data_IF_792633447971
#
_entry.id   IF_792633447971
#
_cell.length_a   1.000
_cell.length_b   1.000
_cell.length_c   1.000
_cell.angle_alpha   90.00
_cell.angle_beta   90.00
_cell.angle_gamma   90.00
#
_symmetry.space_group_name_H-M   'P 1'
#
loop_
_entity.id
_entity.type
_entity.pdbx_description
1 polymer ?
#
# COMPACT_ATOMS: atom_id res chain seq x y z
N UNK A 1 -46.30 0.01 66.80
CA UNK A 1 -46.04 1.19 65.83
C UNK A 1 -44.47 0.91 65.45
N UNK A 2 -44.04 0.71 63.96
CA UNK A 2 -43.66 0.77 63.28
C UNK A 2 -41.82 0.71 63.36
N UNK A 3 -41.05 -0.48 63.40
CA UNK A 3 -39.96 -0.20 63.13
C UNK A 3 -39.51 0.23 61.32
N UNK A 4 -39.11 1.13 61.16
CA UNK A 4 -38.37 1.80 60.12
C UNK A 4 -37.50 0.40 59.34
N UNK A 5 -37.70 -0.23 58.18
CA UNK A 5 -36.82 -1.28 57.70
C UNK A 5 -35.81 -0.30 56.69
N UNK A 6 -34.61 -0.31 56.83
CA UNK A 6 -33.30 0.52 56.07
C UNK A 6 -33.38 -1.03 55.42
N UNK A 7 -33.74 0.10 53.78
CA UNK A 7 -33.84 -0.65 52.48
C UNK A 7 -32.01 -0.48 52.35
N UNK A 8 -31.55 -1.82 51.82
CA UNK A 8 -29.66 -1.88 51.18
C UNK A 8 -30.39 -1.42 49.60
N UNK A 9 -29.83 -0.57 48.66
CA UNK A 9 -29.60 -0.45 47.36
C UNK A 9 -29.05 -2.12 46.67
N UNK A 10 -30.18 -2.61 46.25
CA UNK A 10 -29.67 -3.28 45.39
C UNK A 10 -28.60 -2.77 43.90
N UNK A 11 -27.36 -2.67 44.17
CA UNK A 11 -26.35 -2.56 42.73
C UNK A 11 -26.63 -3.83 42.41
N UNK A 12 -27.64 -3.26 41.04
CA UNK A 12 -27.84 -4.28 39.87
C UNK A 12 -26.81 -4.11 38.95
N UNK A 13 -25.64 -4.86 39.41
CA UNK A 13 -24.18 -4.70 38.10
C UNK A 13 -25.09 -5.26 37.08
N UNK A 14 -25.72 -4.60 35.95
CA UNK A 14 -25.41 -5.08 34.78
C UNK A 14 -24.04 -5.60 34.01
N UNK A 15 -23.97 -6.86 34.66
CA UNK A 15 -23.55 -7.84 33.81
C UNK A 15 -23.67 -7.59 32.22
N UNK A 16 -23.03 -6.35 31.40
CA UNK A 16 -23.20 -6.62 29.83
C UNK A 16 -22.11 -7.72 29.90
N UNK A 17 -22.99 -8.68 29.18
CA UNK A 17 -22.44 -9.93 28.94
C UNK A 17 -22.39 -9.25 27.54
N UNK A 18 -20.99 -8.89 26.83
CA UNK A 18 -20.44 -8.45 25.46
C UNK A 18 -19.73 -10.04 24.80
N UNK A 19 -21.50 -10.31 24.60
CA UNK A 19 -21.29 -11.57 23.64
C UNK A 19 -20.84 -10.60 22.59
N UNK A 20 -19.62 -11.09 22.31
CA UNK A 20 -18.48 -10.95 21.25
C UNK A 20 -19.69 -10.92 19.81
N UNK A 21 -19.66 -9.96 19.53
CA UNK A 21 -20.77 -9.63 18.20
C UNK A 21 -19.75 -10.56 17.51
N UNK A 22 -19.90 -11.36 16.94
CA UNK A 22 -19.26 -12.17 15.42
C UNK A 22 -19.93 -11.17 14.46
N UNK A 23 -18.86 -10.12 14.43
CA UNK A 23 -18.83 -8.80 13.55
C UNK A 23 -18.20 -9.65 12.28
N UNK A 24 -19.24 -10.61 11.30
CA UNK A 24 -18.72 -11.01 10.12
C UNK A 24 -18.09 -10.71 9.22
N UNK A 25 -16.71 -10.72 9.58
CA UNK A 25 -15.91 -10.13 8.32
C UNK A 25 -15.28 -11.65 7.91
N UNK A 26 -14.61 -11.38 7.03
CA UNK A 26 -14.37 -12.73 6.00
C UNK A 26 -13.00 -12.72 5.94
N UNK A 27 -11.85 -12.01 6.86
CA UNK A 27 -10.97 -11.96 6.84
C UNK A 27 -10.87 -12.09 8.80
N UNK A 28 -9.81 -12.97 9.23
CA UNK A 28 -9.29 -12.99 10.28
C UNK A 28 -7.55 -12.02 10.87
N UNK A 29 -6.89 -11.94 9.20
CA UNK A 29 -5.46 -11.22 9.75
C UNK A 29 -5.10 -10.53 8.15
N UNK A 30 -4.47 -9.82 7.82
CA UNK A 30 -3.46 -9.33 6.38
C UNK A 30 -2.37 -9.69 6.87
N UNK A 31 -1.59 -10.97 5.87
CA UNK A 31 -0.09 -10.48 5.51
C UNK A 31 0.12 -9.83 4.26
N UNK A 32 0.95 -9.05 4.44
CA UNK A 32 1.07 -7.50 3.39
C UNK A 32 2.53 -8.07 3.07
N UNK A 33 2.39 -7.55 1.76
CA UNK A 33 4.15 -7.43 1.19
C UNK A 33 4.19 -6.33 0.65
N UNK A 34 5.43 -6.08 0.14
CA UNK A 34 5.42 -4.78 -1.00
C UNK A 34 6.42 -3.96 -0.71
N UNK A 35 6.39 -2.81 -0.82
CA UNK A 35 7.02 -1.03 -1.30
C UNK A 35 6.38 -0.04 0.37
N UNK A 36 7.11 1.12 -0.20
CA UNK A 36 6.51 2.17 0.78
C UNK A 36 5.20 2.28 0.55
N UNK A 37 4.36 1.72 -0.66
CA UNK A 37 3.17 2.22 -0.53
C UNK A 37 2.46 1.33 0.15
N UNK A 38 2.89 0.30 0.74
CA UNK A 38 2.39 -0.53 2.23
C UNK A 38 3.29 -0.46 3.24
N UNK A 39 4.44 -0.53 3.24
CA UNK A 39 5.38 -0.25 4.79
C UNK A 39 4.82 0.30 5.60
N UNK A 40 4.47 -0.11 6.85
CA UNK A 40 3.86 0.24 8.08
C UNK A 40 4.87 0.38 8.48
N UNK A 41 6.07 0.46 8.73
CA UNK A 41 7.06 0.80 9.43
C UNK A 41 8.49 0.03 9.94
N UNK A 42 8.54 -1.01 8.66
CA UNK A 42 9.82 -2.09 8.77
C UNK A 42 10.93 -1.18 8.34
N UNK A 43 10.86 -0.05 7.33
CA UNK A 43 12.14 0.57 6.91
C UNK A 43 12.67 1.70 7.82
N UNK A 44 11.84 2.38 9.04
CA UNK A 44 12.34 2.95 9.90
C UNK A 44 13.24 1.86 10.83
N UNK A 45 12.87 0.72 11.09
CA UNK A 45 13.94 -0.20 11.81
C UNK A 45 15.21 -0.38 11.15
N UNK A 46 15.00 -0.23 9.76
CA UNK A 46 16.78 -0.79 9.13
C UNK A 46 17.86 -0.53 8.76
N UNK A 47 17.59 0.66 9.87
CA UNK A 47 18.63 2.39 9.88
C UNK A 47 19.11 2.61 8.42
N UNK A 48 18.73 3.91 8.36
CA UNK A 48 19.52 4.57 7.26
C UNK A 48 18.16 4.98 6.28
N UNK A 49 17.59 3.84 6.62
CA UNK A 49 16.75 3.69 4.65
C UNK A 49 14.86 4.26 5.32
N UNK A 50 14.97 4.63 6.62
CA UNK A 50 13.56 5.42 7.03
C UNK A 50 13.29 6.67 7.11
N UNK A 51 14.51 7.16 6.47
CA UNK A 51 14.19 8.41 6.26
C UNK A 51 13.93 9.34 6.69
N UNK A 52 12.84 10.47 5.99
CA UNK A 52 12.19 11.37 6.90
C UNK A 52 10.82 11.03 7.72
N UNK A 53 10.71 9.55 7.36
CA UNK A 53 9.38 9.39 8.23
C UNK A 53 9.60 9.10 9.29
N UNK A 54 10.76 8.80 10.05
CA UNK A 54 10.34 9.06 11.45
C UNK A 54 11.03 10.54 12.23
N UNK A 55 10.44 11.19 11.48
CA UNK A 55 10.45 12.78 12.08
C UNK A 55 8.96 13.97 11.32
N UNK A 56 8.40 14.38 11.88
CA UNK A 56 7.78 15.26 11.15
C UNK A 56 8.09 16.00 9.92
N UNK A 57 7.00 16.06 9.09
CA UNK A 57 5.72 15.99 9.60
C UNK A 57 5.17 14.89 9.14
N UNK A 58 5.57 13.81 8.61
CA UNK A 58 5.46 12.56 8.96
C UNK A 58 4.43 12.14 9.75
N UNK A 59 3.21 11.52 9.08
CA UNK A 59 1.86 10.91 10.40
C UNK A 59 0.80 11.60 10.97
N UNK A 60 1.20 13.37 10.63
CA UNK A 60 0.85 14.53 11.47
C UNK A 60 -0.93 14.16 11.09
N UNK A 61 -1.43 13.31 10.07
CA UNK A 61 -3.16 13.72 9.85
C UNK A 61 -3.98 12.40 10.77
N UNK A 62 -3.37 11.19 10.64
CA UNK A 62 -4.48 10.30 11.72
C UNK A 62 -3.69 10.12 12.74
N UNK A 63 -2.28 9.69 12.55
CA UNK A 63 -1.34 9.15 13.74
C UNK A 63 -0.63 10.25 14.81
N UNK A 64 -0.98 12.13 14.71
CA UNK A 64 -0.17 12.56 15.26
C UNK A 64 1.09 12.67 15.60
N UNK A 65 2.06 11.21 14.75
CA UNK A 65 3.33 11.38 15.58
C UNK A 65 4.32 10.51 13.89
N UNK A 66 5.12 10.65 13.38
CA UNK A 66 5.80 9.65 13.01
C UNK A 66 5.91 7.98 12.89
N UNK A 67 5.14 7.42 12.30
CA UNK A 67 5.17 6.00 12.22
C UNK A 67 5.82 5.29 11.80
N UNK A 68 6.52 5.37 10.01
CA UNK A 68 7.46 4.86 9.83
C UNK A 68 6.67 4.80 7.84
N UNK A 69 5.30 5.05 7.97
CA UNK A 69 4.48 5.73 6.74
C UNK A 69 4.89 6.32 5.80
N UNK A 70 4.75 6.35 4.50
CA UNK A 70 5.40 7.30 3.40
C UNK A 70 3.82 7.97 3.34
N UNK A 71 3.52 8.88 4.17
CA UNK A 71 2.31 9.26 4.12
C UNK A 71 2.36 10.52 5.28
N UNK A 72 1.35 11.58 4.99
CA UNK A 72 1.07 12.46 6.12
C UNK A 72 -0.13 11.26 7.03
N UNK A 73 -0.46 10.58 6.86
CA UNK A 73 -1.07 9.37 7.80
C UNK A 73 -0.82 7.89 6.99
N UNK A 74 -2.02 7.72 7.36
CA UNK A 74 -2.78 6.14 6.74
C UNK A 74 -2.42 5.79 5.36
N UNK A 75 -1.65 4.90 4.86
CA UNK A 75 -1.69 3.93 3.83
C UNK A 75 -3.15 3.41 3.11
N UNK A 76 -3.29 2.40 2.26
CA UNK A 76 -4.12 1.88 1.24
C UNK A 76 -4.44 0.35 2.44
N UNK A 77 -3.38 0.25 2.68
CA UNK A 77 -3.34 -1.45 3.94
C UNK A 77 -3.88 -0.93 4.84
N UNK A 78 -4.20 0.24 5.87
CA UNK A 78 -4.56 0.73 6.43
C UNK A 78 -6.15 0.77 6.37
N UNK A 79 -6.61 1.55 5.22
CA UNK A 79 -7.85 1.77 4.76
C UNK A 79 -8.96 0.32 5.02
N UNK A 80 -7.73 -0.54 4.32
CA UNK A 80 -8.05 -2.21 4.29
C UNK A 80 -8.69 -2.58 5.14
N UNK A 81 -7.58 -2.62 6.13
CA UNK A 81 -7.94 -3.12 7.51
C UNK A 81 -8.84 -2.55 8.23
N UNK A 82 -9.48 -0.92 7.81
CA UNK A 82 -10.49 -0.77 9.48
C UNK A 82 -11.29 -0.99 8.47
N UNK A 83 -11.62 -1.41 6.70
CA UNK A 83 -13.09 -1.33 6.18
C UNK A 83 -13.48 -2.83 6.10
N UNK A 84 -12.50 -3.68 6.55
CA UNK A 84 -12.17 -5.76 7.30
C UNK A 84 -12.79 -5.51 8.43
N UNK A 85 -12.34 -4.67 9.30
CA UNK A 85 -12.76 -4.48 10.84
C UNK A 85 -11.40 -5.23 11.53
N UNK A 86 -10.68 -4.89 10.83
CA UNK A 86 -9.30 -5.55 11.38
C UNK A 86 -8.27 -4.86 12.23
N UNK A 87 -7.49 -4.95 13.07
CA UNK A 87 -6.52 -4.22 13.74
C UNK A 87 -5.70 -3.49 12.42
N UNK A 88 -5.03 -2.52 12.87
CA UNK A 88 -3.83 -2.05 11.79
C UNK A 88 -2.83 -3.18 11.97
N UNK A 89 -2.14 -3.34 10.23
CA UNK A 89 -1.35 -4.30 10.53
C UNK A 89 0.21 -3.99 10.87
N UNK A 90 0.63 -4.60 11.70
CA UNK A 90 2.22 -4.87 12.44
C UNK A 90 3.50 -4.39 11.37
N UNK A 91 3.98 -3.78 11.30
CA UNK A 91 5.54 -3.90 10.53
C UNK A 91 5.95 -5.47 11.55
N UNK A 92 6.81 -5.84 10.89
CA UNK A 92 7.66 -7.27 11.04
C UNK A 92 8.48 -6.87 12.34
N UNK A 93 9.38 -5.65 11.48
CA UNK A 93 10.52 -5.47 12.97
C UNK A 93 10.33 -4.56 13.55
N UNK A 94 8.71 -4.54 13.48
CA UNK A 94 8.32 -3.80 14.83
C UNK A 94 8.47 -4.19 15.76
N UNK A 95 8.91 -5.62 16.28
CA UNK A 95 8.99 -6.01 17.83
C UNK A 95 7.97 -6.53 18.56
N UNK A 96 6.59 -6.87 17.63
CA UNK A 96 5.31 -7.16 17.71
C UNK A 96 5.61 -9.12 17.89
N UNK A 97 4.72 -8.94 19.52
CA UNK A 97 4.42 -10.58 19.73
C UNK A 97 3.96 -11.80 18.55
N UNK A 98 4.22 -12.94 18.94
CA UNK A 98 3.63 -13.41 17.75
C UNK A 98 2.04 -13.87 17.79
N UNK A 99 1.11 -13.42 18.94
CA UNK A 99 -0.54 -13.72 19.56
C UNK A 99 -0.59 -12.43 18.44
N UNK A 100 0.70 -11.01 17.81
CA UNK A 100 0.19 -9.59 17.47
C UNK A 100 0.21 -10.35 15.86
N UNK A 101 1.67 -10.69 15.43
CA UNK A 101 1.25 -11.32 14.36
C UNK A 101 0.51 -12.07 13.62
N UNK A 102 -0.14 -13.34 15.32
CA UNK A 102 -1.82 -14.12 14.22
C UNK A 102 -2.70 -13.12 13.96
N UNK A 103 -2.89 -11.36 14.26
CA UNK A 103 -3.55 -10.93 13.62
C UNK A 103 -3.22 -9.94 12.50
N UNK A 104 -2.03 -10.63 11.64
CA UNK A 104 -1.84 -9.72 10.69
C UNK A 104 0.01 -9.31 11.27
N UNK A 105 0.82 -9.79 9.55
CA UNK A 105 2.08 -8.91 9.89
C UNK A 105 2.26 -8.56 8.63
N UNK A 106 2.77 -7.17 8.52
CA UNK A 106 3.25 -6.72 7.39
C UNK A 106 4.92 -6.73 6.64
N UNK A 107 5.38 -7.48 6.06
CA UNK A 107 6.45 -7.39 5.44
C UNK A 107 7.10 -6.58 4.50
N UNK A 108 6.15 -5.47 3.97
CA UNK A 108 6.41 -4.80 3.01
C UNK A 108 7.74 -3.57 3.42
N UNK A 109 8.52 -3.25 2.78
CA UNK A 109 10.06 -2.15 3.11
C UNK A 109 9.71 -1.38 1.85
N UNK A 110 10.06 -0.19 1.98
CA UNK A 110 10.11 0.99 1.78
C UNK A 110 11.59 0.66 0.15
N UNK A 111 11.20 0.96 -0.99
CA UNK A 111 12.50 0.79 -1.94
C UNK A 111 12.16 -0.17 -2.35
N UNK A 112 11.46 -1.05 -1.64
CA UNK A 112 11.62 -2.82 -2.24
C UNK A 112 11.06 -2.86 -3.74
N UNK A 113 12.15 -3.92 -4.34
CA UNK A 113 11.98 -4.68 -6.05
C UNK A 113 11.66 -5.65 -5.72
N UNK A 114 10.85 -6.49 -6.81
CA UNK A 114 10.32 -7.03 -7.17
C UNK A 114 11.28 -8.15 -7.24
N UNK A 115 12.26 -7.99 -8.32
CA UNK A 115 13.85 -8.52 -8.27
C UNK A 115 14.36 -8.42 -7.71
N UNK A 116 15.31 -9.32 -7.75
CA UNK A 116 16.45 -9.12 -6.33
C UNK A 116 18.00 -8.59 -6.95
N UNK A 117 18.56 -8.20 -6.29
CA UNK A 117 19.51 -6.90 -6.44
C UNK A 117 20.52 -7.54 -7.57
N UNK A 118 20.35 -9.31 -7.16
CA UNK A 118 21.24 -9.35 -8.36
C UNK A 118 21.15 -9.07 -9.76
N UNK A 119 19.83 -8.83 -10.42
CA UNK A 119 18.82 -8.41 -11.75
C UNK A 119 19.95 -7.32 -12.06
N UNK A 120 19.78 -6.17 -11.45
CA UNK A 120 20.44 -4.84 -11.45
C UNK A 120 21.50 -4.89 -11.68
N UNK A 121 22.04 -5.26 -10.70
CA UNK A 121 23.75 -5.38 -10.58
C UNK A 121 24.82 -5.74 -11.58
N UNK A 122 23.10 -7.06 -12.36
CA UNK A 122 24.01 -7.73 -13.93
C UNK A 122 23.86 -6.64 -14.81
N UNK A 123 22.96 -6.00 -14.71
CA UNK A 123 22.25 -4.40 -15.80
C UNK A 123 23.62 -3.09 -15.84
N UNK A 124 24.29 -3.23 -14.67
CA UNK A 124 24.99 -2.46 -14.33
C UNK A 124 24.48 -0.90 -13.32
N UNK A 125 23.25 -1.41 -12.85
CA UNK A 125 22.27 -0.83 -11.92
C UNK A 125 22.82 -0.96 -10.52
N UNK A 126 22.52 -0.37 -9.56
CA UNK A 126 23.20 -0.22 -8.16
C UNK A 126 21.79 0.27 -7.42
N UNK A 127 20.69 -0.60 -7.07
CA UNK A 127 20.14 0.05 -6.22
C UNK A 127 20.31 -0.47 -4.77
N UNK A 128 20.10 0.98 -4.03
CA UNK A 128 20.49 1.30 -2.86
C UNK A 128 19.77 1.34 -2.03
N UNK A 129 18.05 1.46 -1.91
CA UNK A 129 17.66 2.04 -1.32
C UNK A 129 16.78 0.44 0.15
N UNK A 130 16.84 -0.41 -0.26
CA UNK A 130 17.08 -1.62 0.21
C UNK A 130 17.39 -3.32 0.05
N UNK A 131 17.74 -4.10 0.44
CA UNK A 131 18.09 -5.50 0.10
C UNK A 131 16.42 -6.38 -0.05
N UNK A 132 15.43 -5.74 0.70
CA UNK A 132 14.52 -6.30 0.90
C UNK A 132 13.56 -6.49 -0.02
N UNK A 133 14.08 -7.24 -1.19
CA UNK A 133 13.00 -7.83 -2.71
C UNK A 133 11.98 -8.80 -2.06
N UNK A 134 10.87 -8.46 -2.87
CA UNK A 134 9.68 -9.74 -2.72
C UNK A 134 10.40 -10.60 -2.47
N UNK A 135 11.09 -11.45 -3.04
CA UNK A 135 11.76 -12.68 -2.86
C UNK A 135 11.93 -13.09 -1.00
N UNK A 136 12.56 -11.94 -0.77
CA UNK A 136 13.34 -11.83 0.71
C UNK A 136 11.95 -11.94 1.24
N UNK A 137 11.50 -11.01 0.89
CA UNK A 137 9.97 -10.63 1.89
C UNK A 137 9.36 -11.95 1.87
N UNK A 138 9.05 -12.72 1.02
CA UNK A 138 8.41 -13.94 1.07
C UNK A 138 9.22 -15.37 2.19
N UNK A 139 10.47 -14.90 1.98
CA UNK A 139 11.30 -15.77 2.40
C UNK A 139 11.11 -15.92 4.03
N UNK A 140 11.30 -14.28 4.45
CA UNK A 140 10.79 -13.96 5.92
C UNK A 140 9.46 -14.49 6.54
N UNK A 141 8.25 -14.34 6.14
CA UNK A 141 7.13 -14.63 6.70
C UNK A 141 7.01 -16.26 5.94
N UNK A 142 7.51 -17.54 5.16
CA UNK A 142 8.12 -18.63 5.42
C UNK A 142 8.74 -19.06 6.69
N UNK A 143 9.31 -18.29 7.00
CA UNK A 143 10.19 -18.49 8.31
C UNK A 143 9.45 -17.89 9.50
N UNK A 144 8.74 -17.12 9.57
CA UNK A 144 7.74 -16.86 10.49
C UNK A 144 6.43 -17.83 10.99
N UNK A 145 5.62 -18.03 9.56
CA UNK A 145 5.05 -18.60 9.37
C UNK A 145 4.58 -20.17 10.33
N UNK A 146 5.75 -21.13 11.10
CA UNK A 146 5.14 -22.20 12.01
C UNK A 146 5.17 -21.28 13.20
N UNK A 147 5.43 -20.08 13.53
CA UNK A 147 5.20 -19.71 15.08
C UNK A 147 3.89 -19.11 14.84
N UNK A 148 3.35 -18.72 14.06
CA UNK A 148 2.02 -18.41 13.36
C UNK A 148 0.97 -19.15 14.10
N UNK A 149 1.15 -20.11 13.51
CA UNK A 149 0.51 -21.20 13.12
C UNK A 149 0.68 -22.15 14.17
N UNK A 150 1.44 -22.25 15.15
CA UNK A 150 1.67 -22.58 16.61
C UNK A 150 1.60 -24.29 16.40
N UNK A 151 2.03 -24.92 15.69
CA UNK A 151 1.65 -26.62 15.17
C UNK A 151 0.09 -27.03 14.48
N UNK A 152 -0.96 -26.06 14.08
CA UNK A 152 -1.86 -26.01 13.17
C UNK A 152 -1.41 -26.10 11.81
N UNK A 153 -1.88 -26.57 10.88
CA UNK A 153 -1.86 -26.37 9.40
C UNK A 153 -1.66 -24.87 9.02
N UNK A 154 -1.07 -24.27 8.41
CA UNK A 154 -0.69 -22.99 7.64
C UNK A 154 -1.90 -23.16 7.16
N UNK A 155 -2.53 -24.00 6.01
CA UNK A 155 -3.90 -23.72 5.65
C UNK A 155 -5.02 -22.98 6.49
N UNK A 156 -5.05 -23.65 7.41
CA UNK A 156 -6.32 -23.40 8.54
C UNK A 156 -5.99 -21.56 8.74
N UNK A 157 -5.04 -21.08 8.76
CA UNK A 157 -4.88 -19.75 9.27
C UNK A 157 -4.54 -19.21 7.73
N UNK A 158 -4.17 -19.32 6.91
CA UNK A 158 -4.24 -18.94 5.55
C UNK A 158 -5.29 -18.51 4.66
N UNK A 159 -6.63 -19.76 5.11
CA UNK A 159 -7.38 -19.99 4.31
C UNK A 159 -8.58 -18.71 4.86
N UNK A 160 -8.63 -18.03 5.64
CA UNK A 160 -9.22 -17.17 6.68
C UNK A 160 -8.52 -15.79 6.31
N UNK A 161 -7.37 -15.43 5.72
CA UNK A 161 -6.47 -14.37 5.78
C UNK A 161 -6.51 -13.85 4.26
N UNK A 162 -6.56 -12.58 4.24
CA UNK A 162 -6.43 -11.60 3.41
C UNK A 162 -4.65 -11.76 3.07
N UNK A 163 -3.67 -12.03 2.21
CA UNK A 163 -2.78 -11.58 1.50
C UNK A 163 -2.75 -10.56 0.62
N UNK A 164 -2.42 -9.47 1.46
CA UNK A 164 -2.43 -8.07 0.32
C UNK A 164 -0.52 -8.20 -0.43
N UNK A 165 -0.64 -8.01 -1.28
CA UNK A 165 0.54 -7.44 -2.43
C UNK A 165 0.26 -5.79 -2.46
N UNK A 166 1.22 -5.26 -1.47
CA UNK A 166 1.34 -4.27 -2.22
C UNK A 166 1.30 -3.65 -3.61
N UNK A 167 1.61 -2.22 -3.61
CA UNK A 167 2.34 -2.02 -5.33
C UNK A 167 3.52 -2.38 -5.13
N UNK A 168 4.31 -3.30 -5.87
CA UNK A 168 5.53 -4.27 -6.26
C UNK A 168 5.87 -4.05 -7.72
N UNK A 169 7.12 -4.03 -7.46
CA UNK A 169 7.77 -3.78 -9.10
C UNK A 169 7.87 -2.20 -9.79
N UNK A 170 7.48 -1.42 -8.75
CA UNK A 170 7.52 0.04 -9.37
C UNK A 170 8.89 0.56 -9.47
N UNK A 171 9.57 0.39 -7.90
CA UNK A 171 11.14 0.31 -7.52
C UNK A 171 11.82 0.04 -8.97
N UNK A 172 11.58 -0.91 -9.17
CA UNK A 172 12.39 -2.01 -10.47
C UNK A 172 12.42 -1.08 -11.58
N UNK A 173 11.80 0.04 -11.98
CA UNK A 173 11.95 1.24 -12.85
C UNK A 173 12.19 2.01 -12.41
N UNK A 174 11.91 2.76 -10.70
CA UNK A 174 12.49 4.24 -9.99
C UNK A 174 13.87 3.81 -10.06
N UNK A 175 14.30 2.82 -9.43
CA UNK A 175 16.09 2.79 -9.25
C UNK A 175 16.71 3.42 -10.73
N UNK A 176 16.48 2.44 -11.63
CA UNK A 176 17.13 2.52 -13.36
C UNK A 176 16.81 4.48 -13.56
N UNK A 177 15.35 4.57 -13.63
CA UNK A 177 15.19 6.02 -14.03
C UNK A 177 15.84 6.74 -12.98
N UNK A 178 15.94 6.80 -11.48
CA UNK A 178 16.67 8.08 -10.55
C UNK A 178 18.28 7.76 -10.64
N UNK A 179 18.61 7.00 -11.73
CA UNK A 179 20.46 6.52 -12.37
C UNK A 179 20.35 7.10 -13.83
N UNK A 180 19.59 7.44 -14.37
CA UNK A 180 19.65 8.42 -15.56
C UNK A 180 19.54 7.42 -17.06
N UNK A 181 18.77 5.73 -17.03
CA UNK A 181 18.48 5.15 -17.42
C UNK A 181 17.48 5.36 -18.59
N UNK A 182 17.08 5.16 -19.73
CA UNK A 182 15.94 5.57 -20.76
C UNK A 182 14.90 4.63 -20.56
N UNK A 183 13.87 4.66 -21.05
CA UNK A 183 12.62 3.76 -20.81
C UNK A 183 12.76 2.58 -21.86
N UNK A 184 13.33 2.86 -22.94
CA UNK A 184 14.17 1.53 -24.03
C UNK A 184 14.46 0.66 -23.07
N UNK A 185 15.50 1.17 -22.00
CA UNK A 185 15.94 -0.02 -21.48
C UNK A 185 15.83 -0.61 -19.92
N UNK A 186 14.22 -0.31 -19.92
CA UNK A 186 13.97 -0.29 -18.35
C UNK A 186 12.69 -1.54 -18.91
N UNK A 187 12.12 -0.81 -19.80
CA UNK A 187 10.51 -1.62 -20.49
C UNK A 187 10.57 -3.20 -20.69
N UNK A 188 12.27 -3.56 -21.06
CA UNK A 188 12.39 -4.99 -21.06
C UNK A 188 12.45 -5.89 -19.58
N UNK A 189 12.46 -4.77 -18.13
CA UNK A 189 12.95 -5.47 -17.24
C UNK A 189 10.92 -6.12 -16.86
N UNK A 190 10.33 -5.04 -17.00
CA UNK A 190 8.51 -5.82 -17.20
C UNK A 190 8.48 -7.21 -17.23
N UNK A 191 8.48 -8.13 -18.21
CA UNK A 191 8.64 -9.16 -17.94
C UNK A 191 8.77 -10.38 -16.98
N UNK A 192 10.44 -9.69 -16.59
CA UNK A 192 10.84 -9.79 -15.45
C UNK A 192 10.52 -9.51 -14.04
N UNK A 193 9.97 -8.84 -14.31
CA UNK A 193 9.40 -7.83 -12.74
C UNK A 193 7.53 -9.24 -13.02
N UNK A 194 7.15 -9.44 -13.66
CA UNK A 194 5.55 -10.13 -13.72
C UNK A 194 6.03 -11.01 -13.44
N UNK A 195 6.88 -11.90 -13.83
CA UNK A 195 7.61 -12.89 -13.59
C UNK A 195 7.55 -13.61 -12.08
N UNK A 196 8.38 -12.57 -11.15
CA UNK A 196 8.63 -12.73 -9.91
C UNK A 196 7.74 -12.96 -9.08
N UNK A 197 6.51 -11.75 -9.12
CA UNK A 197 5.33 -11.83 -8.86
C UNK A 197 4.32 -12.84 -9.03
N UNK A 198 4.43 -13.41 -10.10
CA UNK A 198 3.92 -14.80 -10.30
C UNK A 198 4.67 -15.81 -9.54
N UNK A 199 5.70 -15.74 -9.40
CA UNK A 199 6.49 -16.80 -8.62
C UNK A 199 6.19 -16.90 -6.88
N UNK A 200 6.10 -14.94 -6.29
CA UNK A 200 5.55 -15.45 -5.69
C UNK A 200 4.00 -15.59 -5.02
N UNK A 201 2.91 -15.52 -5.56
CA UNK A 201 1.77 -15.90 -5.57
C UNK A 201 1.40 -17.37 -5.65
N UNK A 202 2.49 -18.03 -6.72
CA UNK A 202 2.57 -19.54 -6.73
C UNK A 202 2.92 -19.98 -5.27
N UNK A 203 4.04 -19.03 -4.79
CA UNK A 203 4.25 -20.12 -3.41
C UNK A 203 3.61 -19.70 -2.52
N UNK A 204 3.02 -18.36 -2.05
CA UNK A 204 1.58 -18.37 -1.26
C UNK A 204 0.42 -19.31 -1.58
N UNK A 205 0.12 -19.43 -2.44
CA UNK A 205 -1.15 -20.39 -3.03
C UNK A 205 -0.41 -22.14 -2.36
N UNK A 206 0.95 -22.40 -2.69
CA UNK A 206 1.26 -23.82 -2.36
C UNK A 206 1.48 -23.66 -1.15
N UNK A 207 1.42 -22.79 0.27
CA UNK A 207 1.38 -22.54 1.62
C UNK A 207 0.60 -22.34 2.14
N UNK A 208 -0.94 -22.48 1.21
CA UNK A 208 -2.62 -22.50 1.72
C UNK A 208 -2.90 -21.22 1.41
N UNK A 209 -2.55 -20.12 1.10
CA UNK A 209 -3.31 -18.93 0.74
C UNK A 209 -4.52 -19.33 -0.08
N UNK A 210 -5.57 -18.58 0.19
CA UNK A 210 -7.10 -18.29 -0.79
C UNK A 210 -7.15 -17.78 -0.68
N UNK A 211 -6.85 -16.15 -0.40
CA UNK A 211 -7.47 -14.88 -0.79
C UNK A 211 -6.31 -14.13 -1.27
N UNK A 212 -5.88 -13.49 -2.33
CA UNK A 212 -4.92 -12.49 -2.83
C UNK A 212 -5.09 -11.31 -3.08
N UNK A 213 -4.61 -9.77 -3.08
CA UNK A 213 -4.95 -8.86 -3.77
C UNK A 213 -3.76 -8.69 -4.33
N UNK A 214 -3.99 -8.39 -5.34
CA UNK A 214 -2.60 -7.83 -6.23
C UNK A 214 -2.90 -6.05 -6.73
N UNK A 215 -2.49 -5.65 -6.64
CA UNK A 215 -2.36 -4.31 -7.25
C UNK A 215 -1.40 -4.28 -8.28
N UNK A 216 -1.76 -3.40 -9.19
CA UNK A 216 -1.28 -3.04 -10.66
C UNK A 216 -0.25 -1.80 -9.87
N UNK A 217 0.71 -1.06 -11.04
CA UNK A 217 1.36 -0.11 -11.09
C UNK A 217 0.73 1.42 -11.22
N UNK A 218 0.76 2.40 -10.37
CA UNK A 218 0.28 3.27 -10.66
C UNK A 218 0.51 4.61 -11.73
N UNK A 219 -0.26 5.46 -12.22
CA UNK A 219 -0.03 5.99 -13.46
C UNK A 219 1.71 7.07 -12.84
N UNK A 220 2.48 6.28 -13.13
CA UNK A 220 3.91 7.15 -12.36
C UNK A 220 4.22 8.05 -13.38
N UNK A 221 3.63 8.69 -14.79
CA UNK A 221 3.54 10.12 -15.56
C UNK A 221 3.21 11.05 -14.88
N UNK A 222 1.55 10.88 -13.72
CA UNK A 222 1.35 12.00 -12.79
C UNK A 222 2.25 12.06 -11.09
N UNK A 223 3.27 11.56 -11.45
CA UNK A 223 3.88 12.13 -9.90
C UNK A 223 5.01 12.98 -9.94
N UNK A 224 5.10 14.09 -9.17
CA UNK A 224 5.77 15.03 -9.25
C UNK A 224 7.45 15.03 -9.82
N UNK A 225 8.04 14.18 -8.55
CA UNK A 225 9.00 14.01 -9.02
C UNK A 225 9.87 13.77 -10.86
N UNK A 226 8.83 12.85 -11.19
CA UNK A 226 9.13 12.20 -12.42
C UNK A 226 8.82 14.00 -13.45
N UNK A 227 7.37 14.78 -13.03
CA UNK A 227 6.98 15.78 -13.77
C UNK A 227 8.51 16.76 -14.00
N UNK A 228 8.97 16.76 -12.76
CA UNK A 228 10.51 17.27 -12.32
C UNK A 228 11.84 17.09 -13.40
N UNK A 229 11.90 15.85 -13.18
CA UNK A 229 13.09 15.37 -13.88
C UNK A 229 13.36 15.10 -15.19
N UNK A 230 11.96 14.73 -15.90
CA UNK A 230 11.19 14.31 -17.15
C UNK A 230 10.55 15.46 -17.71
N UNK A 231 10.75 16.61 -17.35
CA UNK A 231 10.00 17.91 -17.64
C UNK A 231 10.81 18.28 -19.30
N UNK A 232 9.94 18.26 -20.37
CA UNK A 232 9.95 18.33 -21.41
C UNK A 232 9.18 20.21 -21.84
N UNK A 233 9.76 20.65 -23.01
CA UNK A 233 9.40 22.13 -23.56
C UNK A 233 7.85 21.56 -24.57
N UNK A 234 8.15 20.06 -24.83
CA UNK A 234 7.64 19.91 -25.74
C UNK A 234 5.85 19.18 -25.46
N UNK A 235 4.87 19.58 -25.69
CA UNK A 235 3.19 19.75 -24.95
C UNK A 235 3.09 18.10 -25.66
N UNK A 236 3.61 17.84 -26.37
CA UNK A 236 2.87 16.26 -27.04
C UNK A 236 3.23 15.71 -26.12
N UNK A 237 4.53 15.62 -25.42
CA UNK A 237 5.43 14.29 -24.27
C UNK A 237 3.92 14.33 -22.77
N UNK A 238 2.70 15.40 -22.87
CA UNK A 238 2.43 15.59 -21.95
C UNK A 238 0.10 15.27 -22.52
N UNK A 239 -0.28 14.03 -21.80
CA UNK A 239 -1.51 14.11 -21.62
C UNK A 239 -2.36 15.60 -21.56
N UNK A 240 -3.26 15.78 -22.79
CA UNK A 240 -4.15 17.17 -22.88
C UNK A 240 -5.24 16.79 -21.86
N UNK A 241 -5.23 16.10 -20.99
CA UNK A 241 -6.33 16.18 -19.98
C UNK A 241 -5.80 16.21 -18.69
N UNK A 242 -4.68 15.07 -17.96
CA UNK A 242 -4.27 15.33 -16.73
C UNK A 242 -2.99 16.28 -16.39
N UNK A 243 -2.13 16.53 -17.99
CA UNK A 243 -0.89 16.91 -17.53
C UNK A 243 -0.08 16.07 -17.07
N UNK A 244 -0.06 14.58 -17.54
CA UNK A 244 1.00 13.44 -16.87
C UNK A 244 1.78 13.35 -18.01
N UNK A 245 3.08 13.25 -17.88
CA UNK A 245 3.72 12.19 -18.61
C UNK A 245 3.02 10.88 -19.29
N UNK A 246 3.36 11.25 -20.73
CA UNK A 246 2.99 10.16 -21.77
C UNK A 246 3.80 9.08 -21.60
N UNK A 247 4.69 8.73 -22.42
CA UNK A 247 5.36 7.28 -21.81
C UNK A 247 5.33 6.91 -20.83
N UNK A 248 5.45 7.61 -19.55
CA UNK A 248 5.87 6.84 -18.24
C UNK A 248 4.23 6.27 -17.91
N UNK A 249 3.68 6.83 -17.96
CA UNK A 249 1.59 5.97 -17.91
C UNK A 249 2.03 5.45 -19.04
N UNK A 250 2.21 5.18 -20.20
CA UNK A 250 2.23 4.09 -21.00
C UNK A 250 3.30 3.23 -20.41
N UNK A 251 4.36 3.25 -19.65
CA UNK A 251 5.49 1.98 -19.19
C UNK A 251 4.30 1.30 -18.00
N UNK A 252 3.15 2.33 -17.41
CA UNK A 252 2.43 1.67 -16.11
C UNK A 252 1.16 0.60 -17.37
N UNK A 253 0.59 0.90 -17.60
CA UNK A 253 0.01 0.76 -18.61
C UNK A 253 0.54 -0.70 -19.15
N UNK A 254 1.67 -0.49 -19.46
CA UNK A 254 1.88 -2.71 -20.13
C UNK A 254 2.29 -2.97 -18.78
N UNK A 255 3.35 -2.29 -18.14
CA UNK A 255 3.13 -3.77 -16.61
C UNK A 255 1.68 -4.03 -16.15
N UNK A 256 0.77 -3.14 -16.40
CA UNK A 256 -0.72 -3.82 -15.47
C UNK A 256 -1.26 -4.39 -16.53
N UNK A 257 -1.21 -4.36 -17.94
CA UNK A 257 -1.81 -5.36 -19.04
C UNK A 257 -0.86 -6.68 -18.73
N UNK A 258 -0.01 -6.94 -18.85
CA UNK A 258 0.76 -8.38 -18.41
C UNK A 258 0.52 -8.82 -16.96
N UNK A 259 0.52 -7.91 -15.98
CA UNK A 259 0.14 -8.43 -14.84
C UNK A 259 -0.98 -9.09 -14.82
N UNK A 260 -2.61 -8.18 -15.68
CA UNK A 260 -3.95 -8.80 -15.46
C UNK A 260 -3.46 -10.32 -16.61
N UNK A 261 -3.01 -10.25 -17.27
CA UNK A 261 -2.35 -11.31 -18.25
C UNK A 261 -2.10 -12.46 -17.64
N UNK A 262 -1.25 -12.35 -16.65
CA UNK A 262 -0.98 -13.41 -15.86
C UNK A 262 -1.65 -13.77 -14.50
N UNK A 263 -2.47 -12.94 -13.80
CA UNK A 263 -3.32 -13.30 -13.07
C UNK A 263 -4.66 -13.81 -13.87
N UNK A 264 -4.56 -13.69 -14.75
CA UNK A 264 -6.19 -14.35 -15.08
C UNK A 264 -5.47 -15.85 -15.77
N UNK A 265 -4.53 -15.92 -16.31
CA UNK A 265 -3.60 -17.52 -15.83
C UNK A 265 -3.62 -17.96 -14.65
N UNK A 266 -3.28 -16.83 -14.09
CA UNK A 266 -3.17 -17.77 -12.80
C UNK A 266 -4.43 -17.98 -11.77
N UNK A 267 -5.72 -17.44 -12.11
CA UNK A 267 -7.11 -17.84 -12.03
C UNK A 267 -7.57 -19.07 -12.86
N UNK A 268 -6.84 -19.22 -13.80
CA UNK A 268 -7.21 -20.62 -14.23
C UNK A 268 -6.62 -21.91 -13.47
N UNK A 269 -5.38 -21.99 -13.06
CA UNK A 269 -4.55 -22.96 -12.89
C UNK A 269 -5.01 -23.20 -11.06
N UNK A 270 -5.50 -21.93 -10.54
CA UNK A 270 -6.23 -22.06 -9.34
C UNK A 270 -7.56 -21.55 -9.21
N UNK A 271 -8.62 -22.20 -9.79
CA UNK A 271 -9.68 -21.98 -9.51
C UNK A 271 -10.25 -21.98 -8.13
N UNK A 272 -9.56 -22.73 -7.31
CA UNK A 272 -10.15 -22.64 -6.13
C UNK A 272 -9.07 -21.16 -5.03
N UNK A 273 -8.58 -20.52 -5.70
CA UNK A 273 -7.59 -19.09 -4.93
C UNK A 273 -8.62 -18.07 -5.41
N UNK A 274 -9.19 -16.91 -5.21
CA UNK A 274 -9.50 -16.02 -4.86
C UNK A 274 -8.43 -14.55 -5.36
N UNK A 275 -8.00 -14.75 -6.52
CA UNK A 275 -6.88 -13.90 -6.95
C UNK A 275 -7.30 -12.44 -7.52
N UNK A 276 -7.45 -11.38 -6.66
CA UNK A 276 -7.98 -10.03 -6.61
C UNK A 276 -6.64 -9.01 -7.40
N UNK A 277 -7.32 -8.28 -8.85
CA UNK A 277 -6.60 -7.39 -9.28
C UNK A 277 -6.63 -5.99 -8.47
N UNK A 278 -6.33 -5.35 -7.94
CA UNK A 278 -7.03 -3.98 -7.74
C UNK A 278 -6.00 -3.03 -8.57
N UNK A 279 -7.26 -2.04 -9.34
CA UNK A 279 -6.92 -1.52 -10.38
C UNK A 279 -6.48 -0.01 -10.25
N UNK A 280 -5.11 0.38 -8.95
CA UNK A 280 -4.50 1.44 -8.67
C UNK A 280 -4.49 2.29 -9.62
N UNK A 281 -4.22 1.75 -11.11
CA UNK A 281 -3.93 2.84 -12.22
C UNK A 281 -4.81 3.72 -12.11
N UNK A 282 -6.27 2.88 -12.37
CA UNK A 282 -7.14 3.62 -12.90
C UNK A 282 -8.17 4.68 -11.75
N UNK A 283 -7.79 3.65 -10.57
CA UNK A 283 -8.33 4.86 -9.21
C UNK A 283 -7.63 5.96 -9.35
N UNK A 284 -6.23 5.93 -8.97
CA UNK A 284 -5.64 7.08 -9.08
C UNK A 284 -5.18 8.19 -10.52
N UNK A 285 -5.41 7.73 -11.55
CA UNK A 285 -5.78 8.68 -12.48
C UNK A 285 -7.15 9.65 -12.69
N UNK A 286 -8.26 8.66 -12.39
CA UNK A 286 -9.48 10.02 -11.89
C UNK A 286 -8.89 11.06 -10.84
N UNK A 287 -8.23 11.36 -10.18
CA UNK A 287 -7.95 12.25 -9.66
C UNK A 287 -7.60 13.36 -10.50
N UNK A 288 -6.58 13.63 -11.30
CA UNK A 288 -6.14 13.95 -12.36
C UNK A 288 -7.51 14.60 -13.41
N UNK A 289 -8.06 13.65 -14.01
CA UNK A 289 -9.53 13.94 -14.65
C UNK A 289 -10.22 14.89 -13.74
N UNK A 290 -10.70 14.42 -12.92
CA UNK A 290 -11.64 15.31 -12.16
C UNK A 290 -11.22 15.74 -10.62
N UNK A 291 -10.00 16.59 -10.89
CA UNK A 291 -9.90 16.62 -8.97
C UNK A 291 -10.70 17.38 -8.20
N UNK A 292 -11.61 18.07 -8.52
CA UNK A 292 -12.40 18.30 -7.91
C UNK A 292 -13.48 17.75 -7.49
N UNK A 293 -13.42 16.56 -7.84
CA UNK A 293 -14.83 15.59 -7.26
C UNK A 293 -14.00 14.87 -5.46
N UNK A 294 -12.91 14.73 -6.18
CA UNK A 294 -12.22 14.23 -4.15
C UNK A 294 -11.94 15.33 -3.52
N UNK A 295 -12.11 16.78 -3.89
CA UNK A 295 -11.26 18.02 -2.81
C UNK A 295 -9.73 18.50 -3.17
N UNK A 296 -9.24 17.59 -4.52
CA UNK A 296 -8.02 17.99 -4.53
C UNK A 296 -7.65 19.27 -5.66
N UNK A 297 -6.77 20.20 -5.36
CA UNK A 297 -6.65 21.82 -5.99
C UNK A 297 -5.50 21.66 -6.77
N UNK A 298 -4.29 20.72 -6.49
CA UNK A 298 -3.28 20.93 -7.60
C UNK A 298 -2.60 19.05 -7.53
N UNK A 299 -3.26 18.67 -8.53
CA UNK A 299 -3.25 17.39 -8.18
C UNK A 299 -1.84 16.86 -8.62
N UNK A 300 -0.91 17.71 -9.32
CA UNK A 300 0.60 17.02 -9.64
C UNK A 300 1.25 18.24 -9.03
N UNK A 301 0.85 18.55 -7.75
CA UNK A 301 2.19 19.18 -6.83
C UNK A 301 2.45 18.46 -5.35
N UNK A 302 3.24 18.42 -4.92
CA UNK A 302 3.57 17.87 -3.43
C UNK A 302 3.09 18.47 -2.80
N UNK A 303 1.98 18.60 -1.74
CA UNK A 303 1.95 18.81 -0.46
C UNK A 303 3.22 19.31 0.46
N UNK A 304 4.26 18.39 0.37
CA UNK A 304 5.16 18.85 1.33
C UNK A 304 6.37 18.80 1.19
N UNK A 305 7.12 19.69 0.65
CA UNK A 305 8.75 19.62 -0.14
C UNK A 305 9.25 21.28 -0.57
N UNK A 306 10.41 21.31 -1.42
CA UNK A 306 10.67 22.91 -1.34
C UNK A 306 10.47 23.45 -2.38
N UNK A 307 10.40 24.67 -2.47
CA UNK A 307 10.39 25.42 -3.41
C UNK A 307 10.87 25.09 -4.84
N UNK A 308 10.34 24.85 -5.88
CA UNK A 308 10.54 24.18 -7.00
C UNK A 308 9.49 23.57 -8.15
N UNK A 309 9.74 23.46 -9.34
CA UNK A 309 8.34 22.90 -10.27
C UNK A 309 8.08 21.57 -9.16
N UNK A 310 6.64 21.90 -9.48
CA UNK A 310 5.71 20.59 -8.48
C UNK A 310 5.65 20.44 -7.51
N UNK A 311 6.40 21.92 -6.76
CA UNK A 311 6.25 21.55 -5.06
C UNK A 311 7.56 20.39 -4.77
N UNK A 312 9.30 20.23 -5.83
CA UNK A 312 9.29 19.08 -5.15
C UNK A 312 10.95 19.58 -5.54
N UNK A 313 11.64 19.12 -4.68
CA UNK A 313 13.65 18.82 -4.62
C UNK A 313 14.24 17.79 -4.42
N UNK A 314 14.91 17.16 -5.11
CA UNK A 314 16.02 15.97 -4.35
C UNK A 314 16.88 16.54 -3.01
N UNK A 315 17.40 17.63 -3.56
CA UNK A 315 18.21 18.26 -2.19
C UNK A 315 17.88 18.65 -0.88
N UNK A 316 16.27 18.83 -0.87
CA UNK A 316 15.38 19.39 -0.05
C UNK A 316 14.47 18.59 0.14
N UNK A 317 14.01 17.11 0.66
CA UNK A 317 12.04 16.38 0.42
C UNK A 317 11.73 16.78 1.59
N UNK A 318 11.07 16.14 1.60
CA UNK A 318 9.67 16.20 2.74
C UNK A 318 10.83 16.03 3.79
N UNK A 319 10.40 16.84 4.91
CA UNK A 319 11.16 16.64 6.29
C UNK A 319 12.32 17.69 6.50
N UNK A 320 13.19 17.77 5.42
CA UNK A 320 14.15 18.63 4.85
C UNK A 320 13.62 20.06 5.94
N UNK A 321 14.74 20.89 6.42
CA UNK A 321 14.91 21.92 6.81
C UNK A 321 14.07 23.08 6.32
N UNK A 322 14.11 23.16 4.68
CA UNK A 322 13.73 24.33 4.19
C UNK A 322 12.16 23.95 3.44
N UNK A 323 12.03 22.41 3.55
CA UNK A 323 10.58 22.02 3.08
C UNK A 323 9.59 22.78 3.75
N UNK A 324 8.84 22.92 3.01
CA UNK A 324 7.71 23.47 3.52
C UNK A 324 5.92 22.26 3.81
N UNK A 325 5.25 22.11 4.52
CA UNK A 325 3.85 21.76 4.26
C UNK A 325 2.87 22.50 3.71
N UNK A 326 2.06 22.10 3.03
CA UNK A 326 0.75 22.49 2.93
C UNK A 326 -0.12 22.78 3.62
N UNK A 327 -1.18 23.81 4.30
CA UNK A 327 -1.75 23.94 5.11
C UNK A 327 -2.88 23.13 5.20
N UNK A 328 -3.04 22.15 4.27
CA UNK A 328 -4.36 21.44 4.47
C UNK A 328 -3.97 20.06 3.18
N UNK A 329 -3.67 18.89 3.93
CA UNK A 329 -3.35 17.71 3.05
C UNK A 329 -4.29 17.38 2.22
N UNK A 330 -5.43 17.25 2.80
CA UNK A 330 -6.50 16.40 1.90
C UNK A 330 -6.67 17.34 1.12
N UNK A 331 -6.45 18.57 0.43
CA UNK A 331 -6.64 18.84 -0.83
C UNK A 331 -5.50 18.70 -1.59
N UNK A 332 -4.83 18.01 -1.52
CA UNK A 332 -3.67 17.43 -2.19
C UNK A 332 -3.61 15.95 -2.26
N UNK A 333 -2.89 15.92 -3.67
CA UNK A 333 -2.78 13.88 -4.25
C UNK A 333 -1.79 13.18 -3.61
N UNK A 334 -0.47 14.48 -3.82
CA UNK A 334 1.19 13.74 -3.85
C UNK A 334 1.43 14.46 -2.25
N UNK A 335 1.95 13.66 -0.68
CA UNK A 335 2.31 14.13 -0.21
C UNK A 335 3.92 14.36 0.04
N UNK A 336 4.77 13.79 -0.64
CA UNK A 336 6.46 13.98 -0.90
C UNK A 336 7.25 14.27 -2.17
N UNK A 337 6.16 14.46 -2.82
CA UNK A 337 6.48 14.16 -4.80
C UNK A 337 7.03 12.70 -5.14
N UNK A 338 6.67 11.94 -3.94
CA UNK A 338 6.50 10.08 -4.46
C UNK A 338 5.72 9.31 -4.11
N UNK A 339 5.27 9.83 -2.96
CA UNK A 339 3.90 9.23 -2.15
C UNK A 339 2.36 9.64 -1.79
N UNK A 340 1.37 9.45 -1.85
CA UNK A 340 0.54 10.15 -1.60
C UNK A 340 0.09 10.45 -0.49
N UNK A 341 -0.72 11.44 -0.23
CA UNK A 341 -1.68 12.05 1.03
C UNK A 341 -2.42 11.23 1.71
N UNK A 342 -2.60 11.08 3.03
CA UNK A 342 -4.01 10.08 3.51
C UNK A 342 -4.57 10.23 2.87
N UNK A 343 -5.68 10.82 2.28
CA UNK A 343 -6.63 11.29 1.57
C UNK A 343 -6.39 10.52 0.07
N UNK A 344 -6.10 10.90 -0.40
CA UNK A 344 -5.78 9.94 -2.05
C UNK A 344 -5.03 8.68 -1.73
N UNK A 345 -4.90 8.15 -0.48
CA UNK A 345 -4.79 6.80 -0.12
C UNK A 345 -5.89 6.08 0.40
N UNK A 346 -6.88 6.90 0.80
CA UNK A 346 -8.08 6.53 1.46
C UNK A 346 -9.27 6.66 0.03
N UNK A 347 -9.17 7.79 -0.92
CA UNK A 347 -10.13 7.33 -1.87
C UNK A 347 -9.58 6.36 -2.93
N UNK A 348 -8.32 6.04 -2.85
CA UNK A 348 -7.83 4.44 -3.66
C UNK A 348 -8.77 3.32 -2.80
N UNK A 349 -8.18 3.27 -1.55
CA UNK A 349 -9.00 2.08 -0.90
C UNK A 349 -10.12 2.23 -0.63
N UNK A 350 -11.19 3.03 -0.87
CA UNK A 350 -12.95 2.91 -0.67
C UNK A 350 -13.26 2.25 -1.93
N UNK A 351 -12.36 3.12 -3.15
CA UNK A 351 -12.66 2.53 -4.29
C UNK A 351 -12.42 0.76 -5.17
N UNK A 352 -11.30 0.60 -3.86
CA UNK A 352 -11.30 -0.85 -4.16
C UNK A 352 -12.10 -2.01 -3.20
N UNK A 353 -12.61 -1.50 -1.91
CA UNK A 353 -13.13 -1.96 -1.28
C UNK A 353 -14.68 -2.04 -1.31
N UNK A 354 -15.07 -0.69 -2.20
CA UNK A 354 -16.08 -0.64 -2.81
C UNK A 354 -16.43 -1.03 -4.15
N UNK A 355 -15.73 -0.93 -4.82
CA UNK A 355 -15.58 -0.58 -6.29
C UNK A 355 -15.15 0.74 -6.72
N UNK A 356 -15.20 0.61 -8.27
CA UNK A 356 -15.47 -0.10 -9.22
C UNK A 356 -13.79 -0.55 -9.19
N UNK A 357 -12.73 -0.12 -8.52
CA UNK A 357 -11.08 -0.45 -8.68
C UNK A 357 -10.59 -2.15 -7.84
N UNK A 358 -12.06 -3.25 -8.20
CA UNK A 358 -11.10 -4.44 -7.85
C UNK A 358 -12.16 -5.84 -8.80
N UNK A 359 -11.15 -6.38 -9.33
CA UNK A 359 -11.46 -7.20 -10.18
C UNK A 359 -11.43 -9.08 -9.67
N UNK A 360 -11.99 -9.86 -9.45
CA UNK A 360 -13.08 -9.31 -8.72
C UNK A 360 -12.95 -8.41 -7.79
N UNK A 361 -14.45 -7.81 -7.92
CA UNK A 361 -14.62 -7.32 -6.79
C UNK A 361 -14.62 -7.93 -5.42
N UNK A 362 -14.03 -6.80 -4.53
CA UNK A 362 -13.35 -7.42 -2.72
C UNK A 362 -14.86 -8.31 -2.08
N UNK A 363 -16.06 -6.85 -2.55
CA UNK A 363 -17.37 -7.45 -1.93
C UNK A 363 -18.08 -8.91 -2.08
N UNK A 364 -17.56 -9.09 -3.46
CA UNK A 364 -18.26 -10.56 -4.06
C UNK A 364 -17.21 -12.02 -3.29
N UNK A 365 -16.30 -11.35 -2.44
CA UNK A 365 -15.24 -12.14 -2.23
C UNK A 365 -15.74 -12.07 -0.19
N UNK A 366 -16.02 -11.16 -0.24
CA UNK A 366 -16.15 -10.99 1.69
C UNK A 366 -17.81 -10.00 1.31
N UNK A 367 -18.85 -10.76 1.63
CA UNK A 367 -20.06 -10.01 1.62
C UNK A 367 -19.98 -8.92 3.00
N UNK A 368 -18.90 -8.59 4.14
CA UNK A 368 -18.85 -8.26 5.24
C UNK A 368 -18.44 -6.76 5.53
N UNK A 369 -17.99 -6.48 4.40
CA UNK A 369 -17.45 -5.14 4.19
C UNK A 369 -18.61 -4.08 5.05
N UNK A 370 -18.25 -3.32 5.82
CA UNK A 370 -19.09 -2.15 6.30
C UNK A 370 -19.19 -1.41 5.38
N UNK A 371 -20.34 -1.22 4.75
CA UNK A 371 -21.22 0.07 3.46
C UNK A 371 -21.06 1.34 4.45
N UNK A 372 -21.37 1.59 5.37
CA UNK A 372 -21.03 2.60 6.25
C UNK A 372 -20.03 3.38 6.84
N UNK A 373 -18.79 2.92 6.42
CA UNK A 373 -17.56 4.00 6.58
C UNK A 373 -17.30 4.67 5.06
N UNK A 374 -18.31 5.81 5.83
CA UNK A 374 -18.06 6.89 5.15
C UNK A 374 -16.95 7.58 5.77
N UNK A 375 -15.79 7.43 4.59
CA UNK A 375 -14.53 7.99 5.23
C UNK A 375 -14.55 9.14 4.76
N UNK A 376 -14.95 10.25 5.85
CA UNK A 376 -15.29 11.67 5.65
C UNK A 376 -13.34 12.01 5.31
N UNK A 377 -13.15 12.45 4.27
CA UNK A 377 -12.15 13.00 3.91
C UNK A 377 -11.33 14.25 4.19
#
# INVERSE_FOLDING_TARGET
>A
MACVASRPLLALALLLAVCGSDAGGCFTAIFSFGDSLADTGNAIRLGGLGGPTGSPPYGRTFFERPTGRFSDGRLIIDFIAQGLGLPLVQPFLGGGSIEEFRQGVNFAVAGATALDLSFFRSKGIQPSWTDRSLHVQIGLFKQLLPSICAGRDPKDVLNSSLILMGEIGGNDYNHPFFQGSKVEEIRPFVPSVIASIKSAINDLIEIGAKTLLVPGNFPIGCVPVYLDIHKSENVEDYESETGCIKWLNELSQYHNRLLQDELDQLRKLHPQVNIIYANYYDAMISFFRAPHIFGFKAPLHACCGSPGPYSVNRNAPCGHRNAKVCSDPSGSVSWDGIHLTEAAYGAIASSILEGPHASPSLTKVCSGTRQDAVYDF
#
